data_IF_291429686289
#
_entry.id   IF_291429686289
#
_cell.length_a   1.000
_cell.length_b   1.000
_cell.length_c   1.000
_cell.angle_alpha   90.00
_cell.angle_beta   90.00
_cell.angle_gamma   90.00
#
_symmetry.space_group_name_H-M   'P 1'
#
loop_
_entity.id
_entity.type
_entity.pdbx_description
1 polymer ?
#
# COMPACT_ATOMS: atom_id res chain seq x y z
N UNK A 1 -4.72 -18.21 5.29
CA UNK A 1 -3.96 -17.40 6.06
C UNK A 1 -4.74 -16.04 6.04
N UNK A 2 -5.79 -14.98 5.51
CA UNK A 2 -6.37 -14.03 5.86
C UNK A 2 -7.49 -14.60 7.39
N UNK A 3 -8.37 -15.92 7.22
CA UNK A 3 -8.82 -16.24 8.11
C UNK A 3 -7.99 -15.83 9.91
N UNK A 4 -6.72 -16.60 9.75
CA UNK A 4 -5.60 -16.70 10.56
C UNK A 4 -5.32 -15.52 10.98
N UNK A 5 -5.12 -14.50 10.71
CA UNK A 5 -4.74 -13.24 10.83
C UNK A 5 -6.00 -12.33 11.53
N UNK A 6 -7.33 -12.73 10.79
CA UNK A 6 -8.49 -12.34 11.40
C UNK A 6 -8.68 -12.23 13.44
N UNK A 7 -8.48 -14.14 13.21
CA UNK A 7 -8.16 -14.11 14.52
C UNK A 7 -7.23 -13.76 15.48
N UNK A 8 -6.84 -13.55 14.86
CA UNK A 8 -5.34 -12.80 15.72
C UNK A 8 -5.20 -11.11 15.99
N UNK A 9 -6.39 -10.61 14.74
CA UNK A 9 -6.43 -9.05 14.42
C UNK A 9 -6.30 -8.35 16.07
N UNK A 10 -7.07 -8.45 17.23
CA UNK A 10 -6.66 -7.88 18.44
C UNK A 10 -5.84 -7.77 18.66
N UNK A 11 -5.07 -8.99 19.04
CA UNK A 11 -3.65 -9.02 19.44
C UNK A 11 -2.77 -8.49 18.41
N UNK A 12 -2.50 -8.85 17.26
CA UNK A 12 -1.83 -8.12 16.48
C UNK A 12 -1.74 -6.14 16.52
N UNK A 13 -3.03 -5.98 16.60
CA UNK A 13 -3.21 -4.61 17.06
C UNK A 13 -2.81 -4.24 18.20
N UNK A 14 -2.79 -4.94 19.19
CA UNK A 14 -2.78 -4.66 20.94
C UNK A 14 -1.17 -4.35 20.42
N UNK A 15 -0.13 -5.09 19.50
CA UNK A 15 1.33 -4.91 19.65
C UNK A 15 1.80 -3.91 18.81
N UNK A 16 0.64 -3.00 18.00
CA UNK A 16 1.15 -1.46 17.24
C UNK A 16 0.42 -0.59 17.74
N UNK A 17 1.73 0.28 18.26
CA UNK A 17 1.31 1.72 18.90
C UNK A 17 0.49 2.59 17.87
N UNK A 18 -0.56 3.31 18.02
CA UNK A 18 -1.69 3.94 17.49
C UNK A 18 -2.17 3.13 15.79
N UNK A 19 -2.20 1.87 16.37
CA UNK A 19 -2.59 1.19 15.09
C UNK A 19 -3.95 1.94 14.10
N UNK A 20 -4.91 2.53 14.96
CA UNK A 20 -6.00 3.06 13.93
C UNK A 20 -5.62 4.67 13.27
N UNK A 21 -4.73 5.16 13.90
CA UNK A 21 -4.53 6.26 13.46
C UNK A 21 -4.18 6.66 12.30
N UNK A 22 -3.35 5.85 11.75
CA UNK A 22 -2.48 5.70 10.48
C UNK A 22 -3.02 4.96 9.43
N UNK A 23 -4.65 5.11 9.55
CA UNK A 23 -5.75 5.00 8.36
C UNK A 23 -6.52 6.40 8.45
N UNK A 24 -7.07 7.04 9.57
CA UNK A 24 -7.91 7.77 10.05
C UNK A 24 -7.76 9.52 9.11
N UNK A 25 -5.89 9.43 9.33
CA UNK A 25 -5.84 11.29 8.81
C UNK A 25 -6.46 11.25 7.25
N UNK A 26 -7.19 12.66 7.71
CA UNK A 26 -7.75 13.00 6.27
C UNK A 26 -6.59 12.98 5.11
N UNK A 27 -5.25 13.40 4.72
CA UNK A 27 -4.78 13.42 3.94
C UNK A 27 -4.52 11.96 3.34
N UNK A 28 -4.36 10.89 4.09
CA UNK A 28 -4.44 9.59 3.32
C UNK A 28 -5.68 8.99 2.75
N UNK A 29 -6.94 9.56 3.70
CA UNK A 29 -8.13 9.50 2.81
C UNK A 29 -7.89 9.83 1.56
N UNK A 30 -8.04 11.32 1.64
CA UNK A 30 -8.16 11.85 0.61
C UNK A 30 -7.18 11.36 -1.25
N UNK A 31 -6.05 10.82 -0.17
CA UNK A 31 -5.06 10.34 -1.55
C UNK A 31 -5.82 9.06 -2.17
N UNK A 32 -6.47 7.81 -0.94
CA UNK A 32 -7.15 6.77 -1.31
C UNK A 32 -7.91 7.12 -2.27
N UNK A 33 -9.17 7.70 -1.79
CA UNK A 33 -10.17 7.90 -2.40
C UNK A 33 -9.67 8.56 -4.28
N UNK A 34 -8.43 9.81 -4.66
CA UNK A 34 -7.88 9.51 -5.58
C UNK A 34 -7.27 8.34 -6.31
N UNK A 35 -6.37 7.94 -5.75
CA UNK A 35 -5.80 6.17 -6.10
C UNK A 35 -7.46 5.28 -6.72
N UNK A 36 -7.90 5.39 -5.83
CA UNK A 36 -9.65 4.47 -6.13
C UNK A 36 -10.16 5.27 -7.43
N UNK A 37 -10.17 6.69 -7.46
CA UNK A 37 -10.16 7.19 -8.95
C UNK A 37 -10.20 6.52 -9.78
N UNK A 38 -8.67 6.82 -9.77
CA UNK A 38 -7.26 6.31 -11.10
C UNK A 38 -7.95 5.21 -11.28
N UNK A 39 -8.08 4.64 -10.62
CA UNK A 39 -7.79 2.88 -10.51
C UNK A 39 -9.13 2.48 -11.60
N UNK A 40 -10.70 2.76 -11.59
CA UNK A 40 -11.91 2.83 -11.84
C UNK A 40 -11.86 3.17 -13.16
N UNK A 41 -10.83 3.63 -13.58
CA UNK A 41 -10.74 4.62 -15.03
C UNK A 41 -10.12 3.50 -15.97
N UNK A 42 -8.72 2.73 -15.30
CA UNK A 42 -7.25 2.09 -16.03
C UNK A 42 -8.32 0.66 -16.11
N UNK A 43 -8.59 0.15 -14.48
CA UNK A 43 -8.87 -1.08 -14.49
C UNK A 43 -10.37 -1.56 -13.60
N UNK A 44 -11.57 -1.01 -14.72
CA UNK A 44 -12.92 -0.88 -14.09
C UNK A 44 -13.69 -2.17 -13.62
N UNK A 45 -13.02 -3.59 -13.97
CA UNK A 45 -13.71 -4.86 -13.60
C UNK A 45 -12.78 -5.49 -11.84
N UNK A 46 -11.84 -4.45 -11.61
CA UNK A 46 -10.71 -5.00 -10.12
C UNK A 46 -11.18 -4.16 -9.41
N UNK A 47 -11.12 -4.92 -7.74
CA UNK A 47 -11.37 -4.19 -6.80
C UNK A 47 -10.47 -3.16 -6.40
N UNK A 48 -10.71 -2.18 -7.18
CA UNK A 48 -9.97 -0.88 -7.01
C UNK A 48 -9.93 -0.38 -5.50
N UNK A 49 -10.80 -0.34 -4.67
CA UNK A 49 -10.66 -0.04 -3.39
C UNK A 49 -9.27 -0.85 -2.62
N UNK A 50 -9.59 -1.75 -3.24
CA UNK A 50 -8.42 -3.62 -2.35
C UNK A 50 -7.13 -3.13 -2.96
N UNK A 51 -7.21 -2.44 -4.12
CA UNK A 51 -5.81 -2.29 -5.43
C UNK A 51 -5.26 -1.03 -4.97
N UNK A 52 -6.08 0.03 -4.59
CA UNK A 52 -5.61 0.99 -3.99
C UNK A 52 -4.89 1.05 -2.75
N UNK A 53 -5.36 0.53 -1.53
CA UNK A 53 -5.18 0.10 -0.57
C UNK A 53 -3.38 -0.65 -0.64
N UNK A 54 -3.24 -1.27 -1.61
CA UNK A 54 -1.89 -2.09 -1.25
C UNK A 54 -1.10 -1.29 -2.20
N UNK A 55 -1.84 -0.55 -3.07
CA UNK A 55 -0.19 0.37 -3.75
C UNK A 55 -0.20 1.56 -2.77
N UNK A 56 -1.07 1.68 -1.83
CA UNK A 56 -0.50 3.11 -0.92
C UNK A 56 0.17 2.27 0.33
N UNK A 57 -0.16 0.79 0.62
CA UNK A 57 0.47 0.35 1.89
C UNK A 57 1.92 0.15 1.86
N UNK A 58 2.54 -0.05 0.10
CA UNK A 58 3.99 -0.23 -0.62
C UNK A 58 4.87 1.35 -0.07
N UNK A 59 3.67 2.40 0.39
CA UNK A 59 4.31 3.83 0.85
C UNK A 59 4.16 4.05 2.26
N UNK A 60 3.82 3.23 2.94
CA UNK A 60 3.44 3.52 4.54
C UNK A 60 5.22 3.80 5.03
N UNK A 61 5.13 4.83 5.80
CA UNK A 61 6.02 5.92 5.79
C UNK A 61 7.36 4.65 7.08
N UNK A 62 6.52 3.84 7.84
CA UNK A 62 7.46 2.61 8.32
C UNK A 62 7.60 1.80 7.75
N UNK A 63 7.26 1.44 6.79
CA UNK A 63 7.60 0.12 5.74
C UNK A 63 8.64 0.93 5.06
N UNK A 64 8.69 2.13 4.55
CA UNK A 64 10.02 2.96 3.82
C UNK A 64 11.32 2.77 4.62
N UNK A 65 10.75 3.79 6.06
CA UNK A 65 11.89 3.66 6.58
C UNK A 65 12.66 2.46 7.50
N UNK A 66 11.65 1.19 7.46
CA UNK A 66 12.74 -0.06 7.84
C UNK A 66 13.44 -0.41 6.40
N UNK A 67 12.85 -0.27 5.21
CA UNK A 67 13.36 -0.33 4.29
C UNK A 67 14.92 0.27 3.67
N UNK A 68 14.91 1.37 3.85
CA UNK A 68 15.45 2.00 3.60
C UNK A 68 16.83 2.32 5.17
N UNK A 69 16.10 2.20 6.31
CA UNK A 69 17.36 2.82 6.91
C UNK A 69 17.77 1.68 7.95
N UNK A 70 17.01 0.36 7.95
CA UNK A 70 16.82 -0.66 8.87
C UNK A 70 17.54 -1.75 7.56
N UNK A 71 17.44 -2.10 6.49
CA UNK A 71 17.43 -3.26 5.43
C UNK A 71 18.79 -2.43 4.73
N UNK A 72 18.73 -1.13 4.88
CA UNK A 72 19.66 -0.72 3.86
C UNK A 72 19.12 -0.45 2.24
N UNK A 73 17.91 -0.28 1.82
CA UNK A 73 17.79 -0.89 0.49
C UNK A 73 17.92 0.85 -0.16
N UNK A 74 18.67 0.55 -1.26
CA UNK A 74 18.44 2.00 -1.94
C UNK A 74 17.40 2.52 -2.00
N UNK A 75 16.67 3.92 -2.57
CA UNK A 75 15.46 4.45 -2.80
C UNK A 75 15.18 4.21 -4.12
N UNK A 76 16.13 4.07 -5.11
CA UNK A 76 15.92 3.87 -6.54
C UNK A 76 15.55 2.52 -6.31
N UNK A 77 15.59 1.91 -5.94
CA UNK A 77 15.40 0.17 -6.08
C UNK A 77 13.77 0.28 -5.27
N UNK A 78 13.32 1.03 -4.54
CA UNK A 78 11.85 1.00 -4.03
C UNK A 78 11.23 1.74 -5.06
N UNK A 79 11.64 2.61 -5.75
CA UNK A 79 11.32 3.44 -6.63
C UNK A 79 10.79 2.43 -7.70
N UNK A 80 11.94 1.80 -8.60
CA UNK A 80 11.74 0.76 -9.38
C UNK A 80 10.30 -0.37 -9.34
N UNK A 81 10.71 -1.05 -8.15
CA UNK A 81 9.67 -1.47 -7.52
C UNK A 81 8.28 -1.19 -7.50
N UNK A 82 8.01 0.10 -7.01
CA UNK A 82 6.52 0.73 -6.92
C UNK A 82 6.07 0.59 -8.39
N UNK A 83 6.94 0.81 -9.07
CA UNK A 83 6.62 1.27 -10.55
C UNK A 83 6.03 -0.10 -11.22
N UNK A 84 6.98 -1.16 -11.23
CA UNK A 84 6.93 -2.19 -11.11
C UNK A 84 5.29 -3.08 -10.96
N UNK A 85 4.86 -2.62 -9.56
CA UNK A 85 3.97 -2.61 -9.03
C UNK A 85 2.85 -2.19 -9.42
N UNK A 86 2.86 -0.72 -9.68
CA UNK A 86 1.77 -0.25 -10.56
C UNK A 86 1.48 -0.12 -11.99
N UNK A 87 2.32 -0.72 -12.73
CA UNK A 87 2.63 -1.69 -14.18
C UNK A 87 1.79 -2.59 -14.33
N UNK A 88 2.35 -4.09 -13.33
CA UNK A 88 1.09 -5.07 -12.76
C UNK A 88 0.07 -4.63 -12.62
N UNK A 89 -0.49 -4.06 -11.46
CA UNK A 89 -1.87 -3.90 -11.07
C UNK A 89 -2.74 -3.23 -12.13
N UNK A 90 -2.29 -2.08 -12.94
CA UNK A 90 -3.06 -1.28 -13.77
C UNK A 90 -2.46 -2.31 -15.46
N UNK A 91 -1.96 -3.47 -15.26
CA UNK A 91 -1.91 -4.26 -16.94
C UNK A 91 -1.17 -3.41 -18.02
N UNK A 92 -0.27 -2.64 -17.61
CA UNK A 92 0.74 -1.47 -18.31
C UNK A 92 1.88 -2.55 -18.40
N UNK A 93 2.44 -1.71 -19.33
CA UNK A 93 4.08 -2.53 -19.31
C UNK A 93 4.60 -2.38 -18.40
N UNK A 94 6.13 -2.63 -17.73
CA UNK A 94 6.85 -2.07 -16.65
C UNK A 94 7.39 -1.39 -17.68
N UNK A 95 8.14 0.30 -17.38
CA UNK A 95 9.16 0.64 -18.25
C UNK A 95 9.83 0.10 -18.14
N UNK A 96 11.12 0.26 -19.21
CA UNK A 96 12.04 -0.45 -19.73
C UNK A 96 13.09 0.07 -18.67
#
# INVERSE_FOLDING_TARGET
MLYRSAEQLELQLAAQPEACRRFSHPATQALRTHVTMLLRQIVPEADCELLAQTLLASLDPALIHHLTRQRHMPMARLESAWVDLVARVTRTRPPV
#
